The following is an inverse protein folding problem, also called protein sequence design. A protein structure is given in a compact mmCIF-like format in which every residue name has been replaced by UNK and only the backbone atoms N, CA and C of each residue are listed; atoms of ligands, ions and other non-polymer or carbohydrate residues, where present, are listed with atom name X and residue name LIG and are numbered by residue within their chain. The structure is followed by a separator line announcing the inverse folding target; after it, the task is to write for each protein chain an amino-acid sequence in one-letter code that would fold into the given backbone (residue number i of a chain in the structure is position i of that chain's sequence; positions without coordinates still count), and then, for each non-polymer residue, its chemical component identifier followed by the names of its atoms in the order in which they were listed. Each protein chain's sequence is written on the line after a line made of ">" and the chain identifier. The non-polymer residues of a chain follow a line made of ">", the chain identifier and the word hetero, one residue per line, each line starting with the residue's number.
data_IF_923992665200
#
_entry.id   IF_923992665200
#
_cell.length_a   1.000
_cell.length_b   1.000
_cell.length_c   1.000
_cell.angle_alpha   90.00
_cell.angle_beta   90.00
_cell.angle_gamma   90.00
#
_symmetry.space_group_name_H-M   'P 1'
#
loop_
_entity.id
_entity.type
_entity.pdbx_description
1 polymer ?
#
# COMPACT_ATOMS: atom_id res chain seq x y z
N UNK A 1 -3.84 4.12 -15.49
CA UNK A 1 -3.11 5.57 -15.23
C UNK A 1 -2.03 4.99 -13.57
N UNK A 2 -1.32 5.26 -13.81
CA UNK A 2 -0.18 4.96 -12.27
C UNK A 2 -0.23 6.59 -11.23
N UNK A 3 -0.43 5.80 -10.23
CA UNK A 3 -0.02 7.34 -9.13
C UNK A 3 0.33 6.43 -7.95
N UNK A 4 1.14 7.54 -7.43
CA UNK A 4 2.15 7.66 -6.95
C UNK A 4 1.47 7.05 -5.49
N UNK A 5 2.57 6.29 -4.41
CA UNK A 5 1.97 6.02 -3.07
C UNK A 5 1.09 7.75 -2.42
N UNK A 6 0.57 7.42 -1.95
CA UNK A 6 -0.14 8.27 -1.12
C UNK A 6 0.35 8.09 0.51
N UNK A 7 1.14 9.19 1.32
CA UNK A 7 1.98 9.19 2.53
C UNK A 7 1.22 9.20 3.71
N UNK A 8 -0.21 10.34 3.30
CA UNK A 8 -1.26 10.59 4.05
C UNK A 8 -2.07 8.87 4.93
N UNK A 9 -2.16 8.26 4.19
CA UNK A 9 -2.80 6.81 4.41
C UNK A 9 -1.84 5.92 5.35
N UNK A 10 -0.40 6.32 5.22
CA UNK A 10 0.56 5.64 6.70
C UNK A 10 0.65 6.42 7.29
N UNK A 11 -0.54 6.70 8.56
CA UNK A 11 -0.61 7.56 9.30
C UNK A 11 -1.06 6.71 10.75
N UNK A 12 -0.63 7.18 11.86
CA UNK A 12 -1.16 5.99 13.18
C UNK A 12 -0.86 6.47 14.48
N UNK A 13 -1.19 6.21 15.47
CA UNK A 13 -0.87 6.23 16.58
C UNK A 13 0.33 5.78 16.78
N UNK A 14 1.63 6.75 17.36
CA UNK A 14 2.88 6.38 17.98
C UNK A 14 2.55 5.89 19.16
N UNK A 15 3.22 4.25 19.04
CA UNK A 15 3.73 3.76 20.98
C UNK A 15 4.50 4.24 21.34
N UNK A 16 6.21 4.31 20.42
CA UNK A 16 7.53 4.37 21.10
C UNK A 16 7.78 5.25 19.60
N UNK A 17 9.02 6.12 19.89
CA UNK A 17 9.71 7.08 19.18
C UNK A 17 10.92 6.12 18.85
N UNK A 18 11.34 5.04 19.94
CA UNK A 18 12.61 4.43 19.75
C UNK A 18 12.94 3.54 20.48
N UNK A 19 11.79 2.51 20.32
CA UNK A 19 11.73 1.14 20.99
C UNK A 19 10.83 0.41 19.46
N UNK A 20 11.52 -0.22 18.86
CA UNK A 20 11.22 -1.09 17.04
C UNK A 20 10.22 -2.18 17.90
N UNK A 21 9.75 -2.85 18.90
CA UNK A 21 8.69 -3.83 19.26
C UNK A 21 7.79 -3.06 19.66
N UNK A 22 7.58 -1.80 19.58
CA UNK A 22 6.41 -0.98 19.67
C UNK A 22 6.11 -0.16 18.17
N UNK A 23 6.90 -0.75 17.23
CA UNK A 23 6.31 -0.09 16.20
C UNK A 23 5.44 -0.65 15.60
N UNK A 24 4.42 0.33 15.07
CA UNK A 24 3.26 -0.08 13.70
C UNK A 24 3.96 0.37 12.35
N UNK A 25 3.10 -0.61 11.30
CA UNK A 25 3.47 -0.66 10.04
C UNK A 25 3.87 0.77 9.16
N UNK A 26 3.34 2.00 9.63
CA UNK A 26 3.25 3.08 8.98
C UNK A 26 4.63 3.36 9.91
N UNK A 27 5.45 3.12 11.10
CA UNK A 27 6.48 3.52 11.03
C UNK A 27 7.78 3.15 10.11
N UNK A 28 7.56 2.15 9.64
CA UNK A 28 8.45 0.94 9.18
C UNK A 28 8.59 1.11 7.65
N UNK A 29 7.11 1.43 7.08
CA UNK A 29 6.91 1.63 5.10
C UNK A 29 7.75 2.07 4.62
N UNK A 30 8.45 1.48 3.68
CA UNK A 30 8.96 2.24 2.70
C UNK A 30 7.93 2.67 1.50
N UNK A 31 8.61 3.84 1.20
CA UNK A 31 8.24 4.36 -0.69
C UNK A 31 8.58 4.03 -1.63
N UNK A 32 8.55 3.28 -3.03
CA UNK A 32 9.11 3.10 -3.99
C UNK A 32 7.84 3.57 -4.83
N UNK A 33 8.46 4.04 -5.87
CA UNK A 33 8.45 4.35 -7.44
C UNK A 33 9.00 3.18 -8.25
N UNK A 34 7.93 2.66 -9.06
CA UNK A 34 8.23 1.79 -10.02
C UNK A 34 9.00 1.88 -11.52
N UNK A 35 9.36 3.04 -11.31
CA UNK A 35 10.25 3.53 -12.61
C UNK A 35 11.15 4.11 -11.92
N UNK A 36 11.70 3.55 -10.52
CA UNK A 36 12.71 3.97 -10.06
C UNK A 36 14.15 2.66 -10.15
N UNK A 37 14.97 2.79 -10.94
CA UNK A 37 15.69 2.23 -11.53
C UNK A 37 16.74 1.39 -10.28
N UNK A 38 16.17 0.58 -9.97
CA UNK A 38 17.03 0.18 -8.73
C UNK A 38 17.61 -0.92 -8.76
N UNK A 39 18.93 -0.73 -8.71
CA UNK A 39 20.21 -1.82 -8.44
C UNK A 39 20.03 -2.62 -6.96
N UNK A 40 19.12 -2.13 -6.08
CA UNK A 40 18.86 -3.06 -4.59
C UNK A 40 18.37 -4.50 -4.91
N UNK A 41 18.76 -5.12 -4.12
CA UNK A 41 18.21 -6.62 -4.06
C UNK A 41 17.12 -6.65 -3.50
N UNK A 42 15.44 -6.96 -3.96
CA UNK A 42 13.94 -7.14 -4.15
C UNK A 42 13.92 -7.90 -2.93
N UNK A 43 14.45 -8.00 -1.74
CA UNK A 43 13.78 -9.12 -0.43
C UNK A 43 12.77 -8.11 0.46
N UNK A 44 11.96 -8.46 0.56
CA UNK A 44 10.71 -7.81 1.03
C UNK A 44 9.44 -8.76 0.31
N UNK A 45 8.48 -7.42 0.57
CA UNK A 45 6.71 -7.65 0.67
C UNK A 45 6.48 -6.11 0.00
N UNK A 46 6.17 -6.45 -1.21
CA UNK A 46 5.75 -4.99 -2.15
C UNK A 46 4.21 -5.07 -1.80
N UNK A 47 3.48 -4.06 -1.44
CA UNK A 47 2.22 -3.98 -1.66
C UNK A 47 1.56 -2.45 -3.23
N UNK A 48 0.80 -3.40 -3.95
CA UNK A 48 0.15 -2.05 -5.20
C UNK A 48 -1.04 -2.42 -4.56
N UNK A 49 -1.63 -1.57 -4.81
CA UNK A 49 -2.95 -1.06 -5.44
C UNK A 49 -3.77 -1.20 -6.85
N UNK A 50 -4.69 -1.96 -6.81
CA UNK A 50 -5.24 -1.61 -8.07
C UNK A 50 -7.15 -1.26 -7.58
N UNK A 51 -7.05 -0.19 -7.92
CA UNK A 51 -8.64 0.53 -7.59
C UNK A 51 -9.33 0.73 -8.86
N UNK A 52 -10.30 -0.84 -9.32
CA UNK A 52 -10.90 -0.15 -10.18
C UNK A 52 -12.30 -1.00 -10.20
N UNK A 53 -13.50 -0.22 -10.38
CA UNK A 53 -14.85 -0.82 -10.06
C UNK A 53 -15.64 -1.23 -11.81
N UNK A 54 -14.90 -0.99 -12.69
CA UNK A 54 -14.92 -1.26 -14.13
C UNK A 54 -15.30 -2.95 -14.62
N UNK A 55 -14.63 -3.98 -13.89
CA UNK A 55 -14.90 -5.39 -13.76
C UNK A 55 -16.07 -5.69 -13.29
N UNK A 56 -16.16 -4.73 -11.71
CA UNK A 56 -17.26 -4.76 -11.31
C UNK A 56 -18.99 -4.70 -11.85
N UNK A 57 -18.75 -3.52 -12.20
CA UNK A 57 -19.90 -3.09 -13.25
C UNK A 57 -20.16 -3.59 -14.12
N UNK A 58 -19.03 -4.35 -14.53
CA UNK A 58 -19.40 -5.03 -16.17
C UNK A 58 -20.55 -6.23 -15.96
N UNK A 59 -19.92 -6.96 -14.52
CA UNK A 59 -20.58 -8.24 -13.94
C UNK A 59 -21.61 -7.82 -12.89
N UNK A 60 -22.39 -6.95 -13.31
CA UNK A 60 -23.88 -6.13 -12.98
C UNK A 60 -23.77 -6.03 -11.37
N UNK A 61 -22.30 -6.18 -10.50
CA UNK A 61 -21.95 -6.27 -9.42
C UNK A 61 -22.36 -4.83 -8.39
N UNK A 62 -21.89 -4.84 -6.97
CA UNK A 62 -22.57 -3.34 -6.85
C UNK A 62 -20.51 -3.02 -6.50
N UNK A 63 -20.72 -1.65 -6.88
CA UNK A 63 -19.75 -0.84 -6.99
C UNK A 63 -18.84 0.01 -5.70
N UNK A 64 -17.34 -0.15 -5.52
CA UNK A 64 -16.96 0.22 -4.73
C UNK A 64 -15.97 -0.67 -4.60
N UNK A 65 -15.04 -1.63 -5.17
CA UNK A 65 -13.67 -2.11 -5.11
C UNK A 65 -12.73 -1.07 -4.97
N UNK A 66 -13.11 -0.49 -5.88
CA UNK A 66 -12.11 0.70 -6.05
C UNK A 66 -11.52 1.34 -5.01
N UNK A 67 -12.58 1.65 -3.94
CA UNK A 67 -11.81 2.06 -2.55
C UNK A 67 -11.17 1.23 -1.92
N UNK A 68 -11.46 -0.25 -1.86
CA UNK A 68 -10.65 -0.92 -1.06
C UNK A 68 -9.12 -1.53 -0.67
N UNK A 69 -8.00 -0.60 -1.78
CA UNK A 69 -6.63 -0.59 -1.60
C UNK A 69 -6.48 0.72 -0.73
N UNK A 70 -6.82 1.66 -0.52
CA UNK A 70 -6.79 2.60 0.36
C UNK A 70 -7.39 2.04 1.91
N UNK A 71 -8.81 2.16 1.58
CA UNK A 71 -8.92 1.39 3.26
C UNK A 71 -8.05 0.60 3.40
N UNK A 72 -7.55 -0.58 2.94
CA UNK A 72 -6.80 -1.49 3.46
C UNK A 72 -5.04 -0.79 4.08
N UNK A 73 -4.75 0.00 2.82
CA UNK A 73 -3.63 0.87 3.41
C UNK A 73 -3.55 1.33 4.88
N UNK A 74 -4.68 1.92 4.97
CA UNK A 74 -4.88 2.96 6.11
C UNK A 74 -5.04 2.01 7.21
N UNK A 75 -5.89 0.96 7.27
CA UNK A 75 -6.11 -0.10 8.13
C UNK A 75 -4.63 -1.21 8.47
N UNK A 76 -4.49 -1.37 7.93
CA UNK A 76 -2.74 -1.71 7.92
C UNK A 76 -1.58 -1.50 8.02
N UNK A 77 -1.79 0.14 8.09
CA UNK A 77 -0.49 1.55 8.19
C UNK A 77 -0.51 1.08 10.13
N UNK A 78 -1.73 1.10 10.86
CA UNK A 78 -1.85 1.00 11.70
C UNK A 78 -1.73 -0.86 12.84
N UNK A 79 -1.17 -1.56 12.04
CA UNK A 79 -1.03 -2.75 12.43
C UNK A 79 0.09 -2.61 13.41
N UNK A 80 0.40 -3.87 14.20
CA UNK A 80 2.05 -3.80 15.26
C UNK A 80 2.78 -4.40 14.32
N UNK A 81 4.02 -4.30 14.62
CA UNK A 81 5.25 -4.93 13.81
C UNK A 81 5.67 -6.18 14.46
N UNK A 82 4.91 -7.16 13.88
CA UNK A 82 5.80 -8.22 14.76
C UNK A 82 6.62 -9.20 14.22
N UNK A 83 7.27 -8.68 12.54
CA UNK A 83 8.12 -9.35 12.64
C UNK A 83 8.97 -8.28 11.49
N UNK A 84 9.83 -8.42 11.84
CA UNK A 84 11.10 -7.27 10.91
C UNK A 84 10.99 -8.05 9.48
N UNK A 85 10.32 -7.52 8.35
CA UNK A 85 10.35 -7.75 7.03
C UNK A 85 10.52 -6.23 6.82
N UNK A 86 11.32 -6.25 5.77
CA UNK A 86 11.29 -4.88 4.60
C UNK A 86 9.69 -4.83 3.79
N UNK A 87 9.31 -3.90 4.27
CA UNK A 87 7.44 -3.79 3.43
C UNK A 87 7.54 -2.50 2.90
N UNK A 88 7.68 -3.06 1.62
CA UNK A 88 7.44 -1.53 0.57
C UNK A 88 5.66 -1.27 0.04
N UNK A 89 5.60 0.75 0.15
CA UNK A 89 4.76 0.76 -0.96
C UNK A 89 4.77 1.06 -2.24
N UNK A 90 4.32 1.14 -3.31
CA UNK A 90 4.69 1.78 -4.26
C UNK A 90 2.76 2.54 -4.89
N UNK A 91 2.28 2.15 -5.18
CA UNK A 91 1.40 2.78 -6.14
C UNK A 91 0.38 2.61 -5.83
N UNK A 92 -1.19 3.12 -6.84
CA UNK A 92 -2.71 2.88 -7.37
C UNK A 92 -2.78 2.66 -8.68
N UNK A 93 -2.97 1.49 -9.10
CA UNK A 93 -3.18 1.59 -10.48
C UNK A 93 -5.08 1.46 -10.75
N UNK A 94 -5.39 2.76 -11.35
CA UNK A 94 -6.85 3.25 -11.25
C UNK A 94 -7.33 3.27 -12.61
N UNK A 95 -6.72 1.52 -13.59
CA UNK A 95 -7.48 1.92 -15.24
C UNK A 95 -7.18 0.09 -15.36
N UNK A 96 -7.93 -0.35 -16.19
CA UNK A 96 -7.52 -1.71 -16.68
C UNK A 96 -7.26 -0.90 -18.28
N UNK A 97 -5.58 -1.29 -18.39
CA UNK A 97 -5.19 -1.91 -19.89
C UNK A 97 -5.85 -2.74 -20.63
N UNK A 98 -6.92 -2.42 -21.39
CA UNK A 98 -7.22 -2.94 -21.97
C UNK A 98 -6.47 -3.00 -23.75
N UNK A 99 -5.43 -3.08 -24.08
CA UNK A 99 -5.00 -3.32 -25.23
C UNK A 99 -5.93 -3.99 -26.25
#
# INVERSE_FOLDING_TARGET
>A
MYKLAQRDLWTGRIDSETDESQFRHFQTINFRNIEDDDNESRHGVGILGYAVDKGVELNKGRIGAKEGPNAIKKTFANLPVIRQCNVMTMATLNTIMID
#
